data_IF_018368707877
#
_entry.id   IF_018368707877
#
_cell.length_a   1.000
_cell.length_b   1.000
_cell.length_c   1.000
_cell.angle_alpha   90.00
_cell.angle_beta   90.00
_cell.angle_gamma   90.00
#
_symmetry.space_group_name_H-M   'P 1'
#
loop_
_entity.id
_entity.type
_entity.pdbx_description
1 polymer ?
#
# COMPACT_ATOMS: atom_id res chain seq x y z
N UNK A 1 10.42 -4.09 12.79
CA UNK A 1 10.38 -4.40 11.83
C UNK A 1 8.64 -4.42 11.25
N UNK A 2 8.69 -3.75 10.22
CA UNK A 2 7.07 -3.26 9.46
C UNK A 2 6.85 -4.50 8.75
N UNK A 3 5.31 -5.30 9.08
CA UNK A 3 4.90 -6.74 8.44
C UNK A 3 4.26 -5.97 7.23
N UNK A 4 4.23 -5.90 6.04
CA UNK A 4 3.33 -5.63 4.91
C UNK A 4 1.92 -5.88 4.84
N UNK A 5 1.42 -6.75 5.32
CA UNK A 5 0.19 -6.94 5.92
C UNK A 5 -0.21 -6.09 6.87
N UNK A 6 -0.07 -5.35 8.21
CA UNK A 6 -0.33 -4.91 9.35
C UNK A 6 -1.30 -6.10 9.88
N UNK A 7 -0.52 -7.49 9.56
CA UNK A 7 -1.83 -8.00 10.41
C UNK A 7 -1.41 -8.13 12.37
N UNK A 8 -2.26 -8.12 12.75
CA UNK A 8 -2.04 -8.17 14.10
C UNK A 8 -1.22 -8.66 14.64
N UNK A 9 0.04 -8.11 14.63
CA UNK A 9 1.05 -9.05 15.65
C UNK A 9 0.77 -8.94 17.24
N UNK A 10 0.68 -10.59 17.94
CA UNK A 10 0.62 -10.83 19.20
C UNK A 10 1.18 -9.91 20.26
N UNK A 11 1.73 -8.64 20.06
CA UNK A 11 1.85 -7.86 20.97
C UNK A 11 0.72 -6.39 19.98
N UNK A 12 -0.10 -6.39 20.79
CA UNK A 12 -0.96 -5.17 20.52
C UNK A 12 -0.20 -3.97 20.73
N UNK A 13 0.27 -3.23 19.35
CA UNK A 13 0.01 -1.55 19.38
C UNK A 13 -1.46 -1.37 19.49
N UNK A 14 -1.75 -0.61 20.92
CA UNK A 14 -3.01 0.05 20.83
C UNK A 14 -2.71 0.81 19.43
N UNK A 15 -3.92 0.44 18.55
CA UNK A 15 -3.96 1.33 17.52
C UNK A 15 -4.77 2.12 18.33
N UNK A 16 -4.34 3.61 18.82
CA UNK A 16 -5.39 4.40 19.13
C UNK A 16 -6.38 4.38 17.90
N UNK A 17 -7.59 4.86 17.85
CA UNK A 17 -8.95 4.56 17.95
C UNK A 17 -8.87 5.14 16.31
N UNK A 18 -8.43 4.13 15.48
CA UNK A 18 -8.02 5.16 13.97
C UNK A 18 -9.51 4.97 13.71
N UNK A 19 -9.82 6.64 13.29
CA UNK A 19 -10.82 6.93 12.66
C UNK A 19 -10.93 5.91 11.67
N UNK A 20 -12.70 5.25 11.47
CA UNK A 20 -12.56 4.36 9.94
C UNK A 20 -12.28 5.49 8.48
N UNK A 21 -11.28 4.53 7.92
CA UNK A 21 -11.19 4.99 6.56
C UNK A 21 -12.07 5.88 6.40
N UNK A 22 -11.58 7.27 5.56
CA UNK A 22 -13.10 7.99 4.99
C UNK A 22 -12.93 7.78 3.66
N UNK A 23 -12.01 8.03 2.71
CA UNK A 23 -11.98 7.30 1.24
C UNK A 23 -11.80 6.49 1.12
N UNK A 24 -12.35 5.68 -0.54
CA UNK A 24 -12.79 4.71 -1.26
C UNK A 24 -11.57 4.46 -2.51
N UNK A 25 -11.02 3.25 -2.57
CA UNK A 25 -10.26 3.61 -3.98
C UNK A 25 -10.35 2.14 -4.54
N UNK A 26 -9.49 2.05 -5.75
CA UNK A 26 -9.45 1.03 -6.65
C UNK A 26 -7.75 0.54 -7.19
N UNK A 27 -7.93 -0.37 -7.32
CA UNK A 27 -6.41 -0.61 -7.67
C UNK A 27 -7.21 -1.56 -9.26
N UNK A 28 -5.90 -1.05 -10.73
CA UNK A 28 -6.13 -2.09 -11.61
C UNK A 28 -4.98 -2.39 -11.61
N UNK A 29 -4.25 -3.87 -11.37
CA UNK A 29 -2.93 -4.94 -10.95
C UNK A 29 -3.05 -5.45 -12.29
N UNK A 30 -1.54 -5.62 -13.10
CA UNK A 30 -1.88 -6.31 -14.75
C UNK A 30 0.11 -6.68 -14.43
N UNK A 31 0.42 -7.45 -15.00
CA UNK A 31 1.57 -7.96 -15.78
C UNK A 31 1.82 -7.33 -17.15
N UNK A 32 2.92 -6.34 -17.11
CA UNK A 32 3.54 -6.07 -18.08
C UNK A 32 5.02 -6.67 -18.42
N UNK A 33 4.78 -7.79 -19.13
CA UNK A 33 6.10 -8.52 -19.68
C UNK A 33 6.79 -9.04 -18.33
N UNK A 34 7.67 -8.67 -17.87
CA UNK A 34 8.15 -9.28 -16.45
C UNK A 34 8.84 -8.01 -15.24
N UNK A 35 7.49 -6.99 -15.84
CA UNK A 35 7.19 -6.11 -14.86
C UNK A 35 5.21 -6.50 -14.27
N UNK A 36 5.20 -6.06 -13.10
CA UNK A 36 4.32 -5.91 -11.90
C UNK A 36 3.52 -4.62 -12.26
N UNK A 37 2.60 -3.96 -12.47
CA UNK A 37 2.11 -2.47 -13.00
C UNK A 37 0.83 -2.16 -12.21
N UNK A 38 0.91 -1.58 -11.29
CA UNK A 38 -0.53 -1.00 -10.54
C UNK A 38 -0.94 0.45 -10.89
N UNK A 39 -2.05 0.37 -11.25
CA UNK A 39 -2.64 1.89 -11.33
C UNK A 39 -3.94 1.91 -10.05
N UNK A 40 -3.44 3.14 -9.51
CA UNK A 40 -4.61 3.21 -8.53
C UNK A 40 -4.63 4.21 -8.07
N UNK A 41 -6.20 4.49 -8.09
CA UNK A 41 -7.24 5.64 -7.71
C UNK A 41 -7.81 5.42 -6.21
N UNK A 42 -7.57 7.01 -6.16
CA UNK A 42 -7.70 7.26 -4.78
C UNK A 42 -8.97 8.26 -4.39
N UNK A 43 -10.39 8.11 -3.76
CA UNK A 43 -10.72 9.07 -3.46
C UNK A 43 -11.00 9.46 -1.93
N UNK A 44 -10.87 10.92 -1.40
CA UNK A 44 -11.01 11.05 -0.12
C UNK A 44 -11.31 12.29 -0.39
N UNK A 45 -12.36 13.01 -0.09
CA UNK A 45 -13.45 14.44 -0.07
C UNK A 45 -12.94 14.63 1.28
N UNK A 46 -12.82 13.75 2.18
CA UNK A 46 -12.84 14.88 4.04
C UNK A 46 -11.33 15.47 4.12
N UNK A 47 -9.89 15.00 2.86
CA UNK A 47 -8.46 15.26 3.27
C UNK A 47 -8.12 15.58 1.57
N UNK A 48 -8.21 16.38 0.99
CA UNK A 48 -8.32 17.22 0.01
C UNK A 48 -6.74 17.71 0.43
N UNK A 49 -5.87 17.48 -0.55
CA UNK A 49 -4.30 17.73 -0.72
C UNK A 49 -3.67 16.90 0.05
N UNK A 50 -3.86 15.93 0.84
CA UNK A 50 -3.02 15.19 1.89
C UNK A 50 -2.24 14.30 0.91
N UNK A 51 -1.58 13.57 1.55
CA UNK A 51 -0.35 12.50 1.16
C UNK A 51 -0.70 11.09 1.41
N UNK A 52 -0.30 10.79 0.89
CA UNK A 52 -0.34 8.71 0.76
C UNK A 52 0.82 8.17 0.27
N UNK A 53 1.62 7.14 0.65
CA UNK A 53 2.42 6.29 0.05
C UNK A 53 1.66 5.10 -0.67
N UNK A 54 1.97 4.93 -1.80
CA UNK A 54 1.54 3.42 -2.56
C UNK A 54 2.43 2.60 -2.29
N UNK A 55 2.08 1.34 -2.05
CA UNK A 55 2.90 0.29 -1.93
C UNK A 55 2.43 -0.79 -3.08
N UNK A 56 3.29 -1.63 -3.87
CA UNK A 56 3.41 -2.58 -4.80
C UNK A 56 3.88 -3.43 -3.51
N UNK A 57 3.22 -4.89 -3.65
CA UNK A 57 4.38 -5.91 -3.35
C UNK A 57 4.16 -7.20 -3.37
N UNK A 58 5.20 -8.09 -3.83
CA UNK A 58 4.70 -9.59 -4.03
C UNK A 58 4.94 -10.36 -3.41
N UNK A 59 4.26 -11.84 -3.30
CA UNK A 59 3.95 -12.46 -2.39
C UNK A 59 4.66 -13.39 -3.65
N UNK A 60 5.19 -14.74 -2.86
CA UNK A 60 5.34 -15.15 -1.23
C UNK A 60 6.20 -14.22 -0.09
N UNK A 61 6.54 -13.31 0.81
CA UNK A 61 6.80 -12.68 1.73
C UNK A 61 7.13 -13.94 2.55
N UNK A 62 9.22 -13.72 2.80
CA UNK A 62 9.27 -14.11 4.15
C UNK A 62 9.14 -13.25 5.52
N UNK A 63 8.58 -13.85 6.28
CA UNK A 63 8.24 -13.41 7.57
C UNK A 63 8.83 -12.32 8.48
N UNK A 64 10.44 -11.81 8.34
CA UNK A 64 11.65 -11.43 8.29
C UNK A 64 11.57 -10.21 7.31
N UNK A 65 11.08 -10.64 6.22
CA UNK A 65 11.24 -9.63 5.56
C UNK A 65 10.64 -8.43 6.20
N UNK A 66 11.30 -6.87 5.88
CA UNK A 66 10.97 -5.44 6.89
C UNK A 66 9.73 -5.07 5.32
N UNK A 67 8.56 -4.00 5.72
CA UNK A 67 8.16 -3.47 4.57
C UNK A 67 8.57 -2.19 4.60
N UNK A 68 8.39 -1.71 3.65
CA UNK A 68 8.68 -0.31 2.97
C UNK A 68 9.20 0.09 1.99
N UNK A 69 9.75 1.26 1.43
CA UNK A 69 10.53 1.62 0.40
C UNK A 69 11.88 1.10 0.21
N UNK A 70 12.70 0.49 -0.92
CA UNK A 70 13.91 -0.01 -0.60
C UNK A 70 13.80 -1.48 0.12
N UNK A 71 12.73 -2.25 0.43
CA UNK A 71 12.68 -3.55 0.63
C UNK A 71 12.57 -4.31 -0.03
N UNK A 72 12.86 -5.76 0.08
CA UNK A 72 13.06 -6.81 -1.02
C UNK A 72 11.37 -7.05 -1.93
N UNK A 73 10.92 -6.68 -2.60
CA UNK A 73 9.75 -7.37 -3.21
C UNK A 73 8.97 -6.25 -3.05
N UNK A 74 9.11 -4.94 -2.42
CA UNK A 74 8.22 -3.66 -3.08
C UNK A 74 8.81 -2.87 -3.75
N UNK A 75 7.64 -2.12 -4.81
CA UNK A 75 7.88 -1.02 -4.76
C UNK A 75 7.23 0.12 -4.39
N UNK A 76 7.99 1.55 -3.93
CA UNK A 76 6.36 2.62 -3.42
C UNK A 76 6.37 3.98 -4.53
N UNK A 77 5.23 4.08 -4.41
CA UNK A 77 5.48 5.93 -5.27
C UNK A 77 4.64 6.51 -4.25
N UNK A 78 4.53 7.78 -4.38
CA UNK A 78 3.68 9.06 -3.71
C UNK A 78 2.12 9.49 -4.45
N UNK A 79 1.45 9.98 -3.28
CA UNK A 79 -0.02 9.37 -4.11
C UNK A 79 -0.57 11.22 -3.50
N UNK A 80 -0.85 12.29 -4.20
CA UNK A 80 -0.93 13.27 -3.70
C UNK A 80 -2.49 13.78 -3.77
N UNK A 81 -3.45 13.77 -3.32
CA UNK A 81 -4.76 13.91 -3.21
C UNK A 81 -5.26 15.53 -3.71
N UNK A 82 -5.60 16.07 -5.13
CA UNK A 82 -6.36 17.00 -5.31
C UNK A 82 -6.90 17.85 -4.87
N UNK A 83 -7.36 19.32 -4.88
CA UNK A 83 -8.29 19.91 -4.02
C UNK A 83 -9.64 19.01 -4.28
N UNK A 84 -10.18 18.37 -4.92
CA UNK A 84 -11.09 17.33 -4.67
C UNK A 84 -10.81 16.65 -3.95
N UNK A 85 -10.16 16.04 -3.37
CA UNK A 85 -9.89 15.16 -2.36
C UNK A 85 -9.71 13.69 -2.99
N UNK A 86 -9.11 13.47 -4.82
CA UNK A 86 -8.73 12.68 -6.09
C UNK A 86 -7.52 12.89 -6.06
N UNK A 87 -7.24 11.10 -6.48
CA UNK A 87 -5.56 11.19 -7.10
C UNK A 87 -5.81 9.45 -7.43
N UNK A 88 -4.39 9.88 -8.86
CA UNK A 88 -4.26 8.36 -9.11
C UNK A 88 -2.80 8.53 -9.53
N UNK A 89 -2.27 7.23 -8.84
CA UNK A 89 -0.80 7.08 -9.39
C UNK A 89 -0.55 5.63 -9.84
N UNK A 90 0.86 5.52 -10.62
CA UNK A 90 1.12 4.46 -10.97
C UNK A 90 2.31 3.72 -10.51
N UNK A 91 2.53 2.68 -10.08
CA UNK A 91 3.52 2.34 -8.86
C UNK A 91 3.93 0.62 -9.78
N UNK A 92 4.79 0.59 -9.93
CA UNK A 92 5.98 -0.45 -11.06
C UNK A 92 6.81 -1.57 -10.25
N UNK A 93 6.55 -2.88 -10.26
CA UNK A 93 8.09 -3.21 -10.07
C UNK A 93 8.32 -4.32 -11.02
N UNK A 94 9.93 -5.22 -10.98
CA UNK A 94 10.14 -6.05 -11.69
C UNK A 94 9.87 -7.23 -11.11
N UNK A 95 9.23 -7.77 -11.56
CA UNK A 95 8.44 -9.55 -10.77
C UNK A 95 9.59 -10.13 -10.60
N UNK A 96 9.91 -10.84 -9.57
CA UNK A 96 10.76 -11.20 -8.74
C UNK A 96 10.62 -13.07 -9.04
N UNK A 97 11.93 -13.86 -9.22
CA UNK A 97 11.67 -15.36 -9.59
C UNK A 97 10.86 -15.91 -7.76
N UNK A 98 9.82 -16.37 -8.42
CA UNK A 98 9.13 -17.45 -7.01
C UNK A 98 7.55 -16.20 -6.97
N UNK A 99 7.61 -15.25 -7.41
CA UNK A 99 6.68 -14.42 -7.07
C UNK A 99 5.19 -15.09 -7.70
N UNK A 100 4.63 -15.49 -6.88
CA UNK A 100 3.47 -15.59 -7.46
C UNK A 100 1.81 -14.90 -7.69
N UNK A 101 2.10 -14.16 -6.35
CA UNK A 101 1.10 -12.94 -6.66
C UNK A 101 1.79 -11.57 -6.22
N UNK A 102 0.84 -10.35 -6.89
CA UNK A 102 1.41 -9.48 -6.07
C UNK A 102 -0.03 -8.45 -5.61
N UNK A 103 0.14 -7.31 -4.11
CA UNK A 103 -0.86 -6.71 -3.52
C UNK A 103 -0.89 -5.26 -3.47
N UNK A 104 -1.52 -4.55 -3.76
CA UNK A 104 -1.06 -2.90 -3.44
C UNK A 104 -1.64 -2.31 -1.83
N UNK A 105 -0.70 -1.83 -1.39
CA UNK A 105 -1.38 -0.26 0.02
C UNK A 105 -1.48 1.07 -0.31
N UNK A 106 -2.15 1.04 0.81
CA UNK A 106 -1.85 2.84 0.82
C UNK A 106 -1.92 3.17 2.12
N UNK A 107 -0.98 3.61 2.53
CA UNK A 107 -0.87 4.65 3.73
C UNK A 107 -1.05 5.99 3.96
N UNK A 108 -1.56 6.72 4.64
CA UNK A 108 -0.99 7.71 5.02
C UNK A 108 -0.30 7.83 6.44
N UNK A 109 1.02 8.51 5.73
CA UNK A 109 2.24 8.69 6.83
C UNK A 109 1.69 9.56 8.34
N UNK A 110 2.34 8.74 9.41
CA UNK A 110 1.75 9.53 10.69
C UNK A 110 3.07 9.83 11.32
N UNK A 111 3.49 11.34 11.32
CA UNK A 111 4.32 11.73 12.28
C UNK A 111 4.80 11.68 13.25
N UNK A 112 3.93 11.01 14.38
CA UNK A 112 4.16 10.83 15.79
C UNK A 112 3.74 8.93 16.11
N UNK A 113 3.62 7.85 14.76
CA UNK A 113 3.50 7.05 15.03
C UNK A 113 4.49 5.83 14.02
N UNK A 114 4.24 4.98 14.34
CA UNK A 114 5.21 3.74 13.07
C UNK A 114 3.77 3.21 12.16
N UNK A 115 2.77 2.97 13.06
CA UNK A 115 1.41 3.12 12.20
C UNK A 115 0.63 3.95 11.88
N UNK A 116 0.32 3.48 10.52
CA UNK A 116 -0.01 4.78 9.52
C UNK A 116 -1.52 5.38 9.92
N UNK A 117 -1.55 6.30 9.52
CA UNK A 117 -2.47 7.69 10.35
C UNK A 117 -4.17 7.11 9.78
N UNK A 118 -4.18 6.29 8.47
CA UNK A 118 -4.90 5.80 7.54
C UNK A 118 -4.58 4.44 6.13
N UNK A 119 -5.25 3.44 6.64
CA UNK A 119 -4.82 2.15 5.78
C UNK A 119 -5.44 1.71 4.92
N UNK A 120 -5.32 1.53 3.23
CA UNK A 120 -5.82 0.22 2.58
C UNK A 120 -5.26 -0.64 1.54
N UNK A 121 -5.59 -1.70 1.23
CA UNK A 121 -5.23 -2.76 1.36
C UNK A 121 -5.73 -3.18 -0.20
N UNK A 122 -5.45 -4.17 -1.21
CA UNK A 122 -6.60 -4.27 -1.87
C UNK A 122 -7.38 -5.80 -1.28
N UNK A 123 -7.99 -6.22 -1.71
CA UNK A 123 -9.14 -7.17 -1.31
C UNK A 123 -8.28 -8.72 -1.61
N UNK A 124 -7.33 -9.05 -2.49
CA UNK A 124 -7.05 -10.28 -2.80
C UNK A 124 -5.93 -10.11 -3.48
N UNK A 125 -4.59 -11.02 -3.66
CA UNK A 125 -3.49 -11.10 -4.22
C UNK A 125 -4.06 -11.31 -5.93
N UNK A 126 -3.57 -10.27 -6.62
CA UNK A 126 -3.48 -10.66 -8.22
C UNK A 126 -2.17 -11.63 -8.26
N UNK A 127 -2.39 -12.61 -9.29
CA UNK A 127 -1.69 -13.79 -9.80
C UNK A 127 -0.90 -13.30 -11.07
N UNK A 128 0.81 -13.62 -10.99
CA UNK A 128 1.79 -13.03 -11.74
C UNK A 128 1.90 -14.45 -12.51
#
# INVERSE_FOLDING_TARGET
MRQCDYSRTSVAPRLPAVSPPTGTGSALIHRAGSQAVAEVHLTNPAQPGMHYDVGLIQAPRPATASCGPGAPGTAFASLDLDEGGTGTVTVQDSVRQGTTGVWVIVERPNPNSQDPAEFYTSEFLVSM
#
